data_IF_046290453175
#
_entry.id   IF_046290453175
#
_cell.length_a   1.000
_cell.length_b   1.000
_cell.length_c   1.000
_cell.angle_alpha   90.00
_cell.angle_beta   90.00
_cell.angle_gamma   90.00
#
_symmetry.space_group_name_H-M   'P 1'
#
loop_
_entity.id
_entity.type
_entity.pdbx_description
1 polymer ?
#
# COMPACT_ATOMS: atom_id res chain seq x y z
N UNK A 1 -19.11 5.98 16.85
CA UNK A 1 -18.32 5.07 17.78
C UNK A 1 -16.77 5.68 17.12
N UNK A 2 -15.74 4.95 18.08
CA UNK A 2 -14.55 5.54 18.48
C UNK A 2 -13.86 5.58 16.98
N UNK A 3 -13.99 4.15 15.95
CA UNK A 3 -13.03 4.15 14.93
C UNK A 3 -13.47 5.09 13.88
N UNK A 4 -15.38 5.48 14.24
CA UNK A 4 -15.65 6.22 12.92
C UNK A 4 -15.13 8.02 13.23
N UNK A 5 -14.85 8.33 14.44
CA UNK A 5 -14.34 9.36 14.22
C UNK A 5 -12.99 9.37 14.33
N UNK A 6 -12.23 8.66 14.09
CA UNK A 6 -10.66 8.08 13.46
C UNK A 6 -10.50 8.09 12.05
N UNK A 7 -11.53 6.91 11.63
CA UNK A 7 -11.63 7.37 9.92
C UNK A 7 -12.23 8.82 9.53
N UNK A 8 -12.84 9.98 10.44
CA UNK A 8 -12.97 11.21 10.02
C UNK A 8 -11.47 12.49 10.39
N UNK A 9 -10.84 11.90 11.27
CA UNK A 9 -9.43 12.23 11.55
C UNK A 9 -8.60 12.18 10.53
N UNK A 10 -8.93 10.45 9.81
CA UNK A 10 -7.57 10.24 9.02
C UNK A 10 -7.96 11.29 7.20
N UNK A 11 -9.42 11.26 7.27
CA UNK A 11 -10.14 12.03 6.17
C UNK A 11 -9.57 13.42 6.21
N UNK A 12 -10.03 14.28 7.06
CA UNK A 12 -9.62 15.53 7.25
C UNK A 12 -8.48 15.88 7.09
N UNK A 13 -7.72 15.10 7.28
CA UNK A 13 -6.36 15.26 7.04
C UNK A 13 -5.17 14.65 6.03
N UNK A 14 -6.08 14.04 5.25
CA UNK A 14 -5.63 13.20 4.55
C UNK A 14 -4.47 13.84 3.32
N UNK A 15 -5.05 14.84 2.78
CA UNK A 15 -3.99 15.62 1.75
C UNK A 15 -2.41 15.81 2.94
N UNK A 16 -2.51 16.16 3.84
CA UNK A 16 -1.25 16.19 4.60
C UNK A 16 -0.78 14.95 4.67
N UNK A 17 -1.26 14.11 5.40
CA UNK A 17 -0.84 12.63 5.43
C UNK A 17 0.12 11.86 4.25
N UNK A 18 -1.03 12.54 2.81
CA UNK A 18 -0.36 12.18 1.81
C UNK A 18 1.45 12.50 1.39
N UNK A 19 0.89 14.30 1.30
CA UNK A 19 2.30 14.79 1.38
C UNK A 19 3.58 14.74 2.55
N UNK A 20 2.94 14.13 4.01
CA UNK A 20 4.31 13.85 4.84
C UNK A 20 4.73 12.08 4.10
N UNK A 21 3.80 11.50 3.77
CA UNK A 21 4.70 9.69 3.41
C UNK A 21 5.58 10.37 2.24
N UNK A 22 4.80 10.94 1.16
CA UNK A 22 5.67 11.35 -0.11
C UNK A 22 6.86 11.78 0.55
N UNK A 23 7.05 13.12 1.52
CA UNK A 23 8.44 13.64 2.03
C UNK A 23 9.35 12.25 2.89
N UNK A 24 8.51 11.45 3.25
CA UNK A 24 9.24 10.21 3.87
C UNK A 24 9.91 8.98 2.78
N UNK A 25 9.30 8.69 1.77
CA UNK A 25 9.10 8.12 0.36
C UNK A 25 10.83 9.00 -0.24
N UNK A 26 10.63 9.77 -0.29
CA UNK A 26 11.67 10.66 -1.13
C UNK A 26 13.00 10.82 -0.14
N UNK A 27 12.77 10.91 1.17
CA UNK A 27 14.17 11.20 1.99
C UNK A 27 14.69 9.70 2.33
N UNK A 28 13.76 8.53 2.19
CA UNK A 28 14.58 7.15 2.17
C UNK A 28 15.48 6.54 0.85
N UNK A 29 16.75 6.58 1.27
CA UNK A 29 17.87 6.56 0.18
C UNK A 29 17.82 4.74 0.10
N UNK A 30 16.78 4.11 0.52
CA UNK A 30 16.95 2.63 0.27
C UNK A 30 16.40 2.36 -1.13
N UNK A 31 14.75 3.76 -1.25
CA UNK A 31 14.20 3.49 -2.29
C UNK A 31 15.03 3.57 -3.69
N UNK A 32 14.86 3.11 -4.74
CA UNK A 32 15.25 3.60 -5.86
C UNK A 32 14.55 3.52 -6.99
N UNK A 33 13.63 2.42 -6.68
CA UNK A 33 12.43 2.23 -8.27
C UNK A 33 11.63 3.93 -7.89
N UNK A 34 11.40 4.58 -6.83
CA UNK A 34 10.63 5.71 -6.77
C UNK A 34 11.55 7.21 -7.82
N UNK A 35 12.73 6.96 -8.05
CA UNK A 35 13.70 8.33 -7.87
C UNK A 35 12.78 8.62 -9.23
N UNK A 36 12.49 8.18 -10.28
CA UNK A 36 12.16 8.71 -11.89
C UNK A 36 10.82 9.27 -11.86
N UNK A 37 9.61 8.78 -10.64
CA UNK A 37 8.47 8.85 -10.77
C UNK A 37 8.20 10.27 -10.62
N UNK A 38 6.70 11.06 -11.13
CA UNK A 38 6.45 12.28 -10.55
C UNK A 38 6.34 12.09 -9.48
N UNK A 39 5.89 13.12 -8.58
CA UNK A 39 5.32 13.20 -7.19
C UNK A 39 3.53 12.67 -7.62
N UNK A 40 2.93 12.85 -8.52
CA UNK A 40 1.65 12.35 -9.23
C UNK A 40 1.44 10.96 -9.07
N UNK A 41 2.55 10.20 -9.93
CA UNK A 41 2.69 8.95 -10.36
C UNK A 41 3.57 8.30 -8.39
N UNK A 42 3.88 9.16 -8.15
CA UNK A 42 4.07 8.23 -6.55
C UNK A 42 3.43 8.49 -5.90
N UNK A 43 2.34 9.39 -5.78
CA UNK A 43 0.86 9.78 -4.72
C UNK A 43 -0.12 8.42 -4.99
N UNK A 44 -0.62 8.89 -6.71
CA UNK A 44 -1.26 8.07 -7.37
C UNK A 44 -2.40 7.18 -6.43
N UNK A 45 -2.55 5.86 -6.47
CA UNK A 45 -3.87 5.16 -5.97
C UNK A 45 -3.51 5.49 -4.21
N UNK A 46 -2.71 6.06 -3.40
CA UNK A 46 -2.62 6.45 -1.83
C UNK A 46 -3.34 7.06 -1.40
N UNK A 47 -4.53 8.04 -1.78
CA UNK A 47 -5.25 8.28 -1.07
C UNK A 47 -6.68 8.12 -0.80
N UNK A 48 -6.82 6.91 -2.10
CA UNK A 48 -7.68 5.79 -2.08
C UNK A 48 -7.83 4.93 -1.46
N UNK A 49 -6.20 3.83 -1.23
CA UNK A 49 -5.93 3.48 -0.13
C UNK A 49 -6.35 3.68 1.29
N UNK A 50 -6.24 4.99 1.70
CA UNK A 50 -6.87 5.60 2.71
C UNK A 50 -8.17 5.95 3.17
N UNK A 51 -9.06 6.24 1.80
CA UNK A 51 -10.35 6.09 1.64
C UNK A 51 -11.38 4.71 1.91
N UNK A 52 -10.26 3.31 1.56
CA UNK A 52 -10.70 1.78 1.76
C UNK A 52 -10.52 1.95 3.59
N UNK A 53 -8.96 2.12 3.89
CA UNK A 53 -9.27 2.04 5.12
C UNK A 53 -10.28 2.70 6.34
N UNK A 54 -10.55 3.84 5.72
CA UNK A 54 -11.35 4.68 6.38
C UNK A 54 -13.38 3.81 6.70
N UNK A 55 -13.25 3.58 5.41
CA UNK A 55 -14.46 2.67 5.24
C UNK A 55 -14.41 1.36 6.02
N UNK A 56 -13.12 0.83 6.06
CA UNK A 56 -12.72 -0.51 7.07
C UNK A 56 -13.06 -0.12 8.80
N UNK A 57 -12.71 0.99 8.72
CA UNK A 57 -12.72 1.36 10.55
C UNK A 57 -14.40 1.93 10.54
N UNK A 58 -15.13 2.16 10.05
CA UNK A 58 -15.83 2.96 9.82
C UNK A 58 -17.39 1.55 9.98
N UNK A 59 -17.13 0.76 8.95
CA UNK A 59 -17.65 -0.50 9.41
C UNK A 59 -17.33 -1.85 10.37
N UNK A 60 -16.04 -1.22 11.13
CA UNK A 60 -16.11 -2.34 11.81
C UNK A 60 -15.23 -3.99 11.16
N UNK A 61 -14.49 -3.91 9.99
CA UNK A 61 -14.77 -4.49 8.93
C UNK A 61 -13.48 -5.15 8.99
N UNK A 62 -13.20 -6.54 8.56
CA UNK A 62 -12.01 -6.87 8.64
C UNK A 62 -11.72 -7.00 7.25
N UNK A 63 -10.81 -6.67 6.73
CA UNK A 63 -9.87 -6.72 4.90
C UNK A 63 -9.73 -8.01 4.43
N UNK A 64 -10.28 -8.01 2.92
CA UNK A 64 -11.02 -9.11 2.26
C UNK A 64 -10.98 -8.39 0.76
N UNK A 65 -11.34 -9.57 0.47
CA UNK A 65 -11.59 -9.25 -1.37
C UNK A 65 -12.41 -8.00 -1.80
N UNK A 66 -13.73 -8.03 -1.10
CA UNK A 66 -14.44 -7.26 -1.22
C UNK A 66 -14.23 -5.37 -1.49
N UNK A 67 -13.01 -5.57 0.17
CA UNK A 67 -12.77 -4.03 0.42
C UNK A 67 -11.35 -3.69 0.17
N UNK A 68 -10.64 -4.36 -0.63
CA UNK A 68 -9.19 -4.25 -1.16
C UNK A 68 -9.00 -3.97 -2.52
N UNK A 69 -9.76 -3.56 -3.00
CA UNK A 69 -9.70 -3.24 -4.16
C UNK A 69 -8.50 -1.83 -4.67
N UNK A 70 -8.29 -1.03 -4.53
CA UNK A 70 -7.26 -0.02 -4.25
C UNK A 70 -6.31 -0.28 -3.47
N UNK A 71 -5.95 -1.18 -2.72
CA UNK A 71 -4.83 -2.13 -2.27
C UNK A 71 -4.13 -3.09 -3.39
N UNK A 72 -5.05 -3.88 -3.70
CA UNK A 72 -4.25 -4.40 -5.08
C UNK A 72 -3.89 -3.78 -6.28
N UNK A 73 -5.02 -2.83 -6.50
CA UNK A 73 -4.37 -1.87 -8.03
C UNK A 73 -2.81 -1.18 -7.35
N UNK A 74 -2.63 -0.89 -6.39
CA UNK A 74 -1.29 0.12 -5.79
C UNK A 74 -0.42 -0.85 -6.17
N UNK A 75 -0.71 -2.17 -5.11
CA UNK A 75 0.61 -3.26 -5.78
C UNK A 75 0.85 -3.75 -7.09
N UNK A 76 -0.14 -4.09 -7.63
CA UNK A 76 0.13 -3.74 -9.44
C UNK A 76 0.37 -3.08 -9.75
N UNK A 77 0.24 -1.88 -9.92
CA UNK A 77 0.96 -0.20 -10.33
C UNK A 77 2.08 0.04 -10.18
N UNK A 78 2.43 -0.22 -9.11
CA UNK A 78 4.00 -0.58 -8.60
C UNK A 78 5.31 -1.55 -9.62
N UNK A 79 4.04 -2.63 -9.55
CA UNK A 79 4.48 -3.66 -10.43
C UNK A 79 4.76 -3.48 -11.61
N UNK A 80 3.63 -2.57 -12.38
CA UNK A 80 3.66 -2.10 -13.71
C UNK A 80 5.04 -1.42 -13.94
N UNK A 81 5.39 -0.24 -12.70
CA UNK A 81 5.65 0.90 -12.85
C UNK A 81 7.90 0.11 -12.93
N UNK A 82 7.76 -0.85 -12.83
CA UNK A 82 9.16 -1.03 -12.56
C UNK A 82 9.49 -1.35 -11.09
N UNK A 83 8.50 -1.64 -10.20
CA UNK A 83 8.80 -1.41 -8.38
C UNK A 83 9.91 -2.82 -8.52
N UNK A 84 11.22 -2.91 -7.47
CA UNK A 84 11.12 -4.51 -7.07
C UNK A 84 10.51 -4.29 -5.95
N UNK A 85 9.97 -5.70 -5.15
CA UNK A 85 9.72 -6.68 -4.42
C UNK A 85 9.82 -5.84 -2.88
N UNK A 86 10.98 -5.47 -2.76
CA UNK A 86 11.80 -5.24 -1.59
C UNK A 86 11.59 -3.74 -1.52
N UNK A 87 11.07 -2.66 -2.69
CA UNK A 87 10.88 -1.27 -2.41
C UNK A 87 9.84 -1.21 -2.58
N UNK A 88 8.45 -2.04 -3.12
CA UNK A 88 6.95 -2.19 -2.42
C UNK A 88 7.06 -2.11 -1.17
N UNK A 89 7.63 -3.31 -0.60
CA UNK A 89 7.79 -3.63 0.99
C UNK A 89 8.43 -2.19 1.81
N UNK A 90 9.13 -1.53 1.47
CA UNK A 90 9.57 -0.68 2.58
C UNK A 90 8.54 0.85 2.09
N UNK A 91 8.29 1.09 1.18
CA UNK A 91 7.04 1.49 0.62
C UNK A 91 5.85 1.76 1.08
N UNK A 92 5.03 0.96 1.66
CA UNK A 92 3.82 0.47 2.86
C UNK A 92 4.48 0.07 3.97
N UNK A 93 5.54 0.16 4.56
CA UNK A 93 6.30 0.32 5.72
C UNK A 93 6.25 1.90 6.19
N UNK A 94 7.22 3.26 5.16
CA UNK A 94 6.95 4.01 5.62
C UNK A 94 5.45 4.58 5.43
N UNK A 95 4.22 4.05 4.97
CA UNK A 95 3.39 4.12 4.62
C UNK A 95 2.38 4.13 6.21
N UNK A 96 2.92 2.97 6.35
CA UNK A 96 2.39 2.79 8.13
C UNK A 96 2.82 3.77 9.20
N UNK A 97 3.94 3.58 9.30
CA UNK A 97 4.57 4.82 9.78
C UNK A 97 4.32 5.92 10.07
N UNK A 98 4.14 6.89 8.60
CA UNK A 98 3.14 7.75 8.69
C UNK A 98 2.46 7.81 9.16
N UNK A 99 1.06 6.96 8.58
CA UNK A 99 0.13 6.60 9.13
C UNK A 99 -0.39 6.78 11.08
N UNK A 100 0.67 5.76 11.39
CA UNK A 100 0.54 5.65 13.05
C UNK A 100 0.82 6.90 13.74
N UNK A 101 1.25 7.31 12.80
CA UNK A 101 2.53 8.92 13.90
C UNK A 101 1.52 10.20 13.43
N UNK A 102 0.85 10.31 12.43
CA UNK A 102 -0.10 11.47 12.21
C UNK A 102 -1.59 10.99 12.93
N UNK A 103 -1.78 9.81 13.16
CA UNK A 103 -3.02 9.40 13.69
C UNK A 103 -2.81 9.52 15.30
N UNK A 104 -1.33 9.64 15.75
CA UNK A 104 -1.07 9.78 17.25
C UNK A 104 -1.07 11.04 17.23
N UNK A 105 -0.65 11.91 16.62
CA UNK A 105 -0.33 13.74 16.41
C UNK A 105 -2.12 14.25 16.69
N UNK A 106 -3.13 13.85 16.00
CA UNK A 106 -4.42 14.51 15.76
C UNK A 106 -4.73 13.15 16.97
N UNK A 107 -4.90 12.58 17.23
CA UNK A 107 -5.46 12.00 18.70
C UNK A 107 -4.89 12.86 19.63
N UNK A 108 -3.77 13.33 20.09
CA UNK A 108 -3.34 14.45 21.19
C UNK A 108 -4.03 15.79 21.26
N UNK A 109 -4.23 15.95 19.48
CA UNK A 109 -4.98 17.29 19.49
C UNK A 109 -6.54 17.32 19.56
N UNK A 110 -7.01 16.09 19.48
CA UNK A 110 -8.38 15.74 19.51
C UNK A 110 -8.93 16.58 20.77
N UNK A 111 -10.55 17.34 20.82
CA UNK A 111 -10.71 17.41 22.14
C UNK A 111 -11.56 16.48 22.86
N UNK A 112 -12.08 15.98 22.06
CA UNK A 112 -12.67 14.08 22.72
C UNK A 112 -11.32 13.11 23.50
N UNK A 113 -11.75 12.68 24.05
CA UNK A 113 -10.89 11.69 24.68
C UNK A 113 -11.10 10.39 23.98
N UNK A 114 -10.00 10.01 23.66
CA UNK A 114 -10.21 8.49 23.11
C UNK A 114 -9.30 7.63 23.81
N UNK A 115 -10.31 6.57 24.00
CA UNK A 115 -8.59 5.21 24.84
C UNK A 115 -8.05 4.36 24.08
N UNK A 116 -7.28 3.82 24.81
CA UNK A 116 -6.24 2.65 24.35
C UNK A 116 -6.93 1.71 23.61
N UNK A 117 -7.88 0.95 23.71
CA UNK A 117 -8.56 0.28 22.80
C UNK A 117 -8.95 1.09 21.86
N UNK A 118 -9.65 2.17 21.23
CA UNK A 118 -9.75 2.81 20.52
C UNK A 118 -8.45 2.85 18.94
N UNK A 119 -7.41 3.58 19.95
CA UNK A 119 -6.27 3.80 18.97
C UNK A 119 -5.58 2.51 18.55
N UNK A 120 -5.65 1.21 19.79
CA UNK A 120 -5.21 -0.39 19.57
C UNK A 120 -6.08 -0.65 18.05
N UNK A 121 -7.38 -0.34 18.46
CA UNK A 121 -8.28 -1.34 17.42
C UNK A 121 -7.75 -0.55 16.24
N UNK A 122 -7.72 0.65 15.67
CA UNK A 122 -7.25 1.22 14.24
C UNK A 122 -6.26 0.81 14.10
N UNK A 123 -4.86 0.92 15.24
CA UNK A 123 -3.82 -0.20 14.84
C UNK A 123 -3.72 -1.44 13.99
N UNK A 124 -4.40 -1.85 14.40
CA UNK A 124 -4.96 -3.46 14.63
C UNK A 124 -5.54 -3.63 13.05
N UNK A 125 -6.65 -2.03 12.28
CA UNK A 125 -7.12 -2.56 11.45
C UNK A 125 -6.18 -2.23 10.01
N UNK A 126 -5.55 -1.19 10.55
CA UNK A 126 -4.44 -0.49 10.09
C UNK A 126 -3.55 -1.85 9.33
N UNK A 127 -2.61 -2.50 10.32
CA UNK A 127 -1.80 -3.51 9.99
C UNK A 127 -2.08 -4.50 9.12
N UNK A 128 -3.23 -5.14 9.34
CA UNK A 128 -4.17 -5.89 8.72
C UNK A 128 -4.39 -5.63 7.31
N UNK A 129 -4.71 -4.42 7.00
CA UNK A 129 -4.85 -3.78 5.23
C UNK A 129 -3.85 -3.99 4.47
N UNK A 130 -2.45 -3.22 5.36
CA UNK A 130 -1.24 -3.23 4.31
C UNK A 130 -0.88 -4.72 4.42
N UNK A 131 -0.60 -4.95 5.49
CA UNK A 131 -0.29 -6.59 5.61
C UNK A 131 -1.17 -7.53 4.17
N UNK A 132 -2.26 -7.43 4.03
CA UNK A 132 -3.17 -8.25 3.05
C UNK A 132 -2.77 -7.51 1.66
N UNK A 133 -1.95 -6.36 1.19
CA UNK A 133 -1.63 -5.63 0.68
C UNK A 133 -0.56 -5.93 -0.27
N UNK A 134 0.58 -6.34 0.80
CA UNK A 134 1.97 -6.73 0.76
C UNK A 134 1.99 -7.84 0.46
N UNK A 135 0.49 -8.99 1.60
CA UNK A 135 0.81 -10.01 0.75
C UNK A 135 0.19 -10.24 -0.27
N UNK A 136 -0.54 -9.93 -1.03
CA UNK A 136 -1.18 -9.67 -2.93
C UNK A 136 0.60 -9.19 -3.23
N UNK A 137 0.71 -8.54 -3.24
CA UNK A 137 2.23 -7.99 -3.89
C UNK A 137 3.11 -8.80 -4.08
N UNK A 138 3.31 -9.70 -2.82
CA UNK A 138 4.53 -10.55 -2.91
C UNK A 138 4.04 -11.61 -4.25
N UNK A 139 3.09 -12.03 -4.25
CA UNK A 139 2.27 -13.09 -4.63
C UNK A 139 2.46 -12.63 -6.56
N UNK A 140 2.01 -11.12 -6.99
CA UNK A 140 2.59 -10.61 -7.78
C UNK A 140 4.10 -10.72 -8.25
N UNK A 141 4.64 -10.25 -7.48
CA UNK A 141 6.59 -10.33 -7.56
C UNK A 141 7.18 -12.06 -8.05
N UNK A 142 6.44 -12.69 -7.25
CA UNK A 142 6.93 -13.65 -7.15
C UNK A 142 6.51 -14.73 -8.49
N UNK A 143 5.02 -15.19 -8.59
CA UNK A 143 4.51 -15.72 -9.30
C UNK A 143 4.85 -14.91 -10.68
N UNK A 144 4.95 -13.33 -11.28
CA UNK A 144 4.98 -13.55 -12.13
C UNK A 144 6.63 -13.53 -12.73
N UNK A 145 7.23 -13.83 -12.06
CA UNK A 145 8.92 -13.81 -12.14
C UNK A 145 8.70 -15.77 -12.46
N UNK A 146 7.99 -16.71 -11.73
CA UNK A 146 7.64 -17.80 -12.10
C UNK A 146 7.09 -18.37 -13.84
N UNK A 147 7.06 -17.28 -14.30
CA UNK A 147 6.40 -17.53 -16.28
C UNK A 147 7.36 -18.31 -16.52
N UNK A 148 7.36 -19.59 -16.83
CA UNK A 148 8.01 -20.90 -17.43
C UNK A 148 8.68 -19.91 -18.74
N UNK A 149 10.10 -20.11 -18.64
CA UNK A 149 11.13 -19.07 -19.66
C UNK A 149 10.10 -19.58 -21.05
N UNK A 150 9.83 -18.44 -21.62
CA UNK A 150 9.13 -18.91 -23.52
C UNK A 150 10.81 -19.47 -23.72
N UNK A 151 10.26 -20.40 -23.85
CA UNK A 151 10.93 -21.93 -25.13
C UNK A 151 10.78 -20.54 -26.20
N UNK A 152 11.31 -19.85 -26.41
CA UNK A 152 11.69 -19.41 -27.96
C UNK A 152 12.15 -21.08 -28.88
N UNK A 153 10.92 -20.52 -29.32
CA UNK A 153 10.78 -21.85 -30.30
C UNK A 153 11.75 -22.04 -30.97
N UNK A 154 12.71 -23.39 -30.60
CA UNK A 154 13.61 -23.83 -31.30
C UNK A 154 13.35 -24.07 -32.93
N UNK A 155 14.05 -23.12 -33.71
CA UNK A 155 13.66 -23.52 -34.71
C UNK A 155 13.63 -25.14 -35.16
N UNK A 156 12.77 -25.90 -35.70
CA UNK A 156 12.90 -27.64 -35.87
C UNK A 156 14.13 -27.78 -36.66
N UNK A 157 15.37 -28.75 -35.93
CA UNK A 157 16.08 -29.00 -37.10
C UNK A 157 16.03 -29.29 -38.30
N UNK A 158 16.99 -28.81 -39.30
CA UNK A 158 16.21 -28.99 -40.90
C UNK A 158 16.55 -30.28 -41.04
N UNK A 159 14.90 -30.59 -41.54
CA UNK A 159 14.74 -32.23 -42.52
C UNK A 159 16.18 -32.37 -43.06
N UNK A 160 16.86 -33.59 -43.16
CA UNK A 160 17.53 -34.22 -44.32
C UNK A 160 16.85 -34.09 -45.67
N UNK A 161 17.64 -33.81 -46.16
CA UNK A 161 17.25 -33.79 -47.78
C UNK A 161 18.02 -35.41 -47.91
N UNK A 162 16.94 -36.01 -49.13
CA UNK A 162 16.74 -37.26 -49.60
C UNK A 162 18.27 -37.94 -49.57
#
# INVERSE_FOLDING_TARGET
MAQADIARLIETHKDQLVQQWVAAVRADQSLKSDADLSEGGLIDHVPMLLDEVCSLLRAEQRPGLHNMHEARVHAYTRFRQGYRARDLVREIALLRLTLIEHIQTQLRAATNPHTFEDYFGTIHALNFYLDEELRYGVAIFTESNDAPPQLHASEPPPMPLT
#
